data_IF_825133809400
#
_entry.id   IF_825133809400
#
_cell.length_a   1.000
_cell.length_b   1.000
_cell.length_c   1.000
_cell.angle_alpha   90.00
_cell.angle_beta   90.00
_cell.angle_gamma   90.00
#
_symmetry.space_group_name_H-M   'P 1'
#
loop_
_entity.id
_entity.type
_entity.pdbx_description
1 polymer ?
#
# COMPACT_ATOMS: atom_id res chain seq x y z
N UNK A 1 -9.02 -13.63 -24.58
CA UNK A 1 -9.55 -13.87 -23.10
C UNK A 1 -8.67 -12.01 -22.62
N UNK A 2 -9.73 -10.82 -22.33
CA UNK A 2 -8.93 -9.38 -22.07
C UNK A 2 -9.88 -9.08 -21.18
N UNK A 3 -9.72 -9.24 -20.44
CA UNK A 3 -11.15 -8.27 -19.11
C UNK A 3 -10.72 -6.73 -19.27
N UNK A 4 -11.37 -6.14 -20.15
CA UNK A 4 -11.60 -4.88 -20.20
C UNK A 4 -13.03 -4.75 -18.76
N UNK A 5 -12.70 -4.17 -17.99
CA UNK A 5 -13.63 -3.68 -16.93
C UNK A 5 -13.71 -2.50 -17.05
N UNK A 6 -13.70 -1.68 -17.55
CA UNK A 6 -14.34 0.05 -17.46
C UNK A 6 -15.59 -0.37 -17.92
N UNK A 7 -16.47 -0.03 -17.03
CA UNK A 7 -17.92 0.31 -17.17
C UNK A 7 -19.23 -0.26 -15.93
N UNK A 8 -19.02 0.08 -14.94
CA UNK A 8 -19.54 -0.04 -14.13
C UNK A 8 -20.33 1.54 -13.13
N UNK A 9 -20.61 1.86 -14.19
CA UNK A 9 -21.08 3.54 -13.88
C UNK A 9 -22.62 3.54 -13.92
N UNK A 10 -22.91 4.05 -12.88
CA UNK A 10 -24.71 4.48 -13.37
C UNK A 10 -25.70 3.18 -12.70
N UNK A 11 -26.14 3.17 -11.49
CA UNK A 11 -27.28 3.22 -10.79
C UNK A 11 -27.54 4.11 -9.52
N UNK A 12 -27.99 5.04 -9.26
CA UNK A 12 -28.58 5.30 -7.34
C UNK A 12 -27.55 5.15 -6.76
N UNK A 13 -26.41 6.08 -6.05
CA UNK A 13 -26.54 6.34 -4.47
C UNK A 13 -26.12 7.95 -4.66
N UNK A 14 -27.70 8.45 -4.29
CA UNK A 14 -27.78 10.27 -3.96
C UNK A 14 -26.76 10.36 -2.78
N UNK A 15 -26.30 11.30 -3.00
CA UNK A 15 -25.19 12.10 -2.08
C UNK A 15 -26.04 12.36 -0.99
N UNK A 16 -25.73 11.78 0.70
CA UNK A 16 -26.17 11.78 1.79
C UNK A 16 -25.23 12.63 2.41
N UNK A 17 -25.66 13.40 3.15
CA UNK A 17 -25.48 14.68 3.21
C UNK A 17 -23.97 15.21 3.72
N UNK A 18 -22.73 15.58 3.23
CA UNK A 18 -21.91 16.12 3.37
C UNK A 18 -22.22 16.84 4.65
N UNK A 19 -21.51 16.43 5.37
CA UNK A 19 -21.37 17.09 6.74
C UNK A 19 -20.76 15.84 7.97
N UNK A 20 -18.99 15.45 7.33
CA UNK A 20 -18.95 14.63 8.94
C UNK A 20 -17.49 14.45 8.10
N UNK A 21 -16.60 15.82 8.76
CA UNK A 21 -15.31 15.90 8.89
C UNK A 21 -14.05 14.66 8.72
N UNK A 22 -13.58 14.34 7.27
CA UNK A 22 -12.64 13.34 7.04
C UNK A 22 -11.53 13.43 8.65
N UNK A 23 -11.72 12.13 9.60
CA UNK A 23 -10.89 12.62 10.53
C UNK A 23 -9.34 12.53 9.99
N UNK A 24 -8.34 13.94 10.19
CA UNK A 24 -7.28 14.05 10.18
C UNK A 24 -6.30 12.91 11.38
N UNK A 25 -6.72 12.32 12.16
CA UNK A 25 -6.15 11.54 12.70
C UNK A 25 -6.37 10.08 11.78
N UNK A 26 -5.13 9.17 11.86
CA UNK A 26 -5.19 7.96 10.89
C UNK A 26 -5.67 6.71 11.58
N UNK A 27 -5.89 6.86 13.39
CA UNK A 27 -6.64 5.60 14.06
C UNK A 27 -8.27 5.72 13.89
N UNK A 28 -8.71 7.06 14.13
CA UNK A 28 -9.84 7.98 14.03
C UNK A 28 -10.34 7.45 12.47
N UNK A 29 -9.53 7.99 11.51
CA UNK A 29 -9.94 7.74 10.60
C UNK A 29 -10.25 6.37 9.59
N UNK A 30 -9.03 5.41 10.24
CA UNK A 30 -9.44 3.55 10.27
C UNK A 30 -10.84 3.62 10.56
N UNK A 31 -11.14 3.93 11.71
CA UNK A 31 -12.49 3.85 12.31
C UNK A 31 -13.14 4.33 11.45
N UNK A 32 -13.24 5.37 11.15
CA UNK A 32 -14.68 5.89 10.08
C UNK A 32 -14.71 4.91 9.01
N UNK A 33 -13.61 4.95 8.17
CA UNK A 33 -13.64 3.41 7.38
C UNK A 33 -14.42 2.68 7.38
N UNK A 34 -13.98 1.63 8.41
CA UNK A 34 -15.22 0.79 8.61
C UNK A 34 -16.21 1.15 8.45
N UNK A 35 -16.58 1.69 9.12
CA UNK A 35 -18.05 2.38 9.64
C UNK A 35 -18.53 2.94 8.18
N UNK A 36 -18.02 3.42 7.68
CA UNK A 36 -18.21 3.50 5.97
C UNK A 36 -18.58 1.96 5.02
N UNK A 37 -17.87 1.23 5.02
CA UNK A 37 -17.86 0.20 4.79
C UNK A 37 -18.96 -1.10 5.28
N UNK A 38 -18.95 -1.22 6.68
CA UNK A 38 -19.99 -1.36 7.15
C UNK A 38 -21.58 -1.09 7.13
N UNK A 39 -21.69 0.24 7.11
CA UNK A 39 -22.88 0.85 6.39
C UNK A 39 -23.05 0.73 5.19
N UNK A 40 -22.23 0.30 4.13
CA UNK A 40 -22.37 -0.19 2.79
C UNK A 40 -22.90 -2.19 2.93
N UNK A 41 -22.94 -2.73 3.77
CA UNK A 41 -22.53 -3.89 4.33
C UNK A 41 -21.24 -4.76 3.31
N UNK A 42 -20.23 -3.89 3.68
CA UNK A 42 -19.22 -4.41 3.38
C UNK A 42 -17.84 -4.48 4.13
N UNK A 43 -17.00 -5.82 4.39
CA UNK A 43 -16.10 -5.90 5.41
C UNK A 43 -15.04 -5.77 4.82
N UNK A 44 -13.93 -5.11 5.82
CA UNK A 44 -12.40 -5.10 4.98
C UNK A 44 -12.18 -6.13 4.68
N UNK A 45 -12.51 -7.19 5.29
CA UNK A 45 -12.25 -8.39 4.98
C UNK A 45 -12.34 -8.64 3.62
N UNK A 46 -13.71 -8.54 2.89
CA UNK A 46 -14.25 -9.23 2.03
C UNK A 46 -14.20 -7.99 0.97
N UNK A 47 -13.38 -6.74 0.87
CA UNK A 47 -12.86 -6.00 0.20
C UNK A 47 -11.63 -6.66 0.13
N UNK A 48 -10.94 -6.96 0.66
CA UNK A 48 -9.53 -7.47 0.83
C UNK A 48 -9.13 -9.14 -0.08
N UNK A 49 -10.44 -9.51 -0.35
CA UNK A 49 -10.87 -10.72 -1.02
C UNK A 49 -11.07 -10.52 -2.47
N UNK A 50 -12.04 -9.07 -2.80
CA UNK A 50 -11.86 -9.01 -3.63
C UNK A 50 -10.78 -8.68 -4.99
N UNK A 51 -10.68 -7.59 -3.82
CA UNK A 51 -8.81 -7.11 -4.78
C UNK A 51 -7.81 -7.91 -4.43
N UNK A 52 -7.37 -9.20 -3.80
CA UNK A 52 -6.83 -10.33 -3.95
C UNK A 52 -5.27 -9.85 -3.37
N UNK A 53 -5.96 -9.15 -2.39
CA UNK A 53 -4.73 -8.74 -0.97
C UNK A 53 -5.17 -9.14 0.64
N UNK A 54 -3.93 -9.21 1.42
CA UNK A 54 -4.15 -9.62 2.24
C UNK A 54 -4.86 -8.39 3.63
N UNK A 55 -5.67 -8.86 4.08
CA UNK A 55 -6.62 -8.25 5.08
C UNK A 55 -5.50 -6.93 5.87
N UNK A 56 -4.45 -7.93 6.25
CA UNK A 56 -3.51 -7.17 6.88
C UNK A 56 -2.90 -6.12 6.41
N UNK A 57 -2.35 -6.06 4.90
CA UNK A 57 -1.97 -4.97 4.35
C UNK A 57 -3.12 -3.64 3.69
N UNK A 58 -4.25 -4.20 3.81
CA UNK A 58 -5.50 -3.46 3.72
C UNK A 58 -5.76 -2.31 5.14
N UNK A 59 -5.63 -3.22 6.14
CA UNK A 59 -5.44 -2.61 7.23
C UNK A 59 -4.49 -1.44 7.35
N UNK A 60 -3.26 -1.85 7.10
CA UNK A 60 -1.62 -1.08 7.27
C UNK A 60 -1.97 -0.22 6.27
N UNK A 61 -2.75 0.19 5.09
CA UNK A 61 -2.85 1.13 3.97
C UNK A 61 -3.67 2.23 4.76
N UNK A 62 -4.58 2.30 5.78
CA UNK A 62 -5.20 3.33 6.42
C UNK A 62 -4.36 4.01 7.75
N UNK A 63 -3.52 2.93 8.02
CA UNK A 63 -2.20 3.93 9.00
C UNK A 63 -0.98 4.18 8.27
N UNK A 64 -0.73 3.82 7.14
CA UNK A 64 0.97 3.75 6.38
C UNK A 64 0.32 4.01 5.05
N UNK A 65 1.35 5.00 4.20
CA UNK A 65 1.50 5.09 2.90
C UNK A 65 1.41 3.92 2.40
N UNK A 66 0.36 4.16 1.31
CA UNK A 66 -0.06 2.74 -0.03
C UNK A 66 -0.77 3.30 -1.05
N UNK A 67 0.46 3.46 -2.66
CA UNK A 67 -0.20 4.07 -3.13
C UNK A 67 -1.18 3.16 -4.07
N UNK A 68 -0.95 1.92 -3.87
CA UNK A 68 -1.77 0.59 -4.71
C UNK A 68 -2.80 0.43 -3.96
N UNK A 69 -3.27 0.58 -2.66
CA UNK A 69 -3.80 0.26 -1.82
C UNK A 69 -4.97 1.40 -1.55
N UNK A 70 -4.60 2.27 -1.21
CA UNK A 70 -5.59 3.97 -1.29
C UNK A 70 -6.36 4.28 -2.17
N UNK A 71 -6.07 3.85 -3.68
CA UNK A 71 -7.53 4.06 -4.02
C UNK A 71 -8.69 3.08 -4.19
N UNK A 72 -8.14 2.03 -3.69
CA UNK A 72 -9.09 0.65 -3.80
C UNK A 72 -9.83 0.77 -2.83
N UNK A 73 -9.07 1.29 -1.52
CA UNK A 73 -10.07 1.36 -0.24
C UNK A 73 -10.98 2.25 -0.41
N UNK A 74 -10.98 4.09 -1.48
CA UNK A 74 -11.33 5.01 -1.43
C UNK A 74 -12.82 4.80 -2.00
N UNK A 75 -12.61 3.75 -3.58
CA UNK A 75 -13.51 3.33 -4.46
C UNK A 75 -14.29 2.80 -3.95
N UNK A 76 -14.28 1.59 -2.72
CA UNK A 76 -15.23 1.09 -1.86
C UNK A 76 -15.84 1.96 -1.12
N UNK A 77 -15.66 3.21 -0.69
CA UNK A 77 -16.30 4.00 0.06
C UNK A 77 -17.03 5.23 -0.84
N UNK A 78 -16.54 5.01 -2.34
CA UNK A 78 -17.08 5.73 -3.35
C UNK A 78 -16.71 7.22 -3.14
N UNK A 79 -15.77 7.65 -3.25
CA UNK A 79 -14.42 8.44 -2.49
C UNK A 79 -12.92 8.00 -3.66
N UNK A 80 -12.31 9.53 -3.90
CA UNK A 80 -11.42 9.57 -4.06
C UNK A 80 -9.85 9.47 -3.41
N UNK A 81 -9.03 8.79 -3.20
CA UNK A 81 -7.93 9.21 -2.56
C UNK A 81 -7.30 9.77 -1.87
N UNK A 82 -7.34 11.28 -3.30
CA UNK A 82 -7.38 12.79 -2.67
C UNK A 82 -8.00 13.32 -1.57
N UNK A 83 -9.53 12.43 -1.42
CA UNK A 83 -10.05 13.05 -0.83
C UNK A 83 -10.27 12.43 0.75
N UNK A 84 -9.91 11.04 0.68
CA UNK A 84 -9.49 10.30 1.98
C UNK A 84 -7.89 10.69 2.25
N UNK A 85 -7.63 10.80 1.76
CA UNK A 85 -5.68 11.20 2.04
C UNK A 85 -5.12 12.36 1.75
N UNK A 86 -6.20 13.59 2.32
CA UNK A 86 -4.81 15.03 1.75
C UNK A 86 -3.79 14.98 1.81
N UNK A 87 -3.62 14.69 3.29
CA UNK A 87 -2.18 14.79 3.37
C UNK A 87 -1.05 13.67 2.56
N UNK A 88 -1.54 12.87 1.75
CA UNK A 88 -0.74 12.67 1.44
C UNK A 88 -0.44 12.16 -0.37
N UNK A 89 -1.97 12.79 -1.23
CA UNK A 89 -2.14 13.13 -2.31
C UNK A 89 -2.65 14.36 -2.62
N UNK A 90 -2.13 15.40 -3.52
CA UNK A 90 -2.22 16.36 -4.50
C UNK A 90 -3.94 16.61 -4.74
N UNK A 91 -4.79 16.68 -4.31
CA UNK A 91 -6.00 17.13 -5.04
C UNK A 91 -5.89 17.99 -6.43
N UNK A 92 -5.15 18.89 -6.34
CA UNK A 92 -4.91 19.61 -8.08
C UNK A 92 -4.51 18.55 -8.60
N UNK A 93 -3.17 17.47 -8.59
CA UNK A 93 -2.74 17.03 -9.84
C UNK A 93 -2.34 15.54 -9.87
N UNK A 94 -3.64 15.63 -8.51
CA UNK A 94 -3.46 13.54 -8.29
C UNK A 94 -1.92 13.46 -8.39
N UNK A 95 -1.31 13.94 -7.58
CA UNK A 95 0.07 13.15 -7.80
C UNK A 95 0.38 12.93 -6.09
N UNK A 96 1.44 11.81 -6.06
CA UNK A 96 1.53 11.74 -4.73
C UNK A 96 2.25 12.90 -3.92
N UNK A 97 2.58 13.54 -2.92
CA UNK A 97 2.60 14.71 -2.25
C UNK A 97 4.46 13.94 -1.62
N UNK A 98 4.43 12.96 -1.13
CA UNK A 98 5.95 12.71 -0.59
C UNK A 98 6.21 11.54 -1.96
N UNK A 99 7.56 11.76 -2.26
CA UNK A 99 8.39 11.05 -3.37
C UNK A 99 8.55 9.73 -2.77
N UNK A 100 8.12 8.74 -3.87
CA UNK A 100 8.85 7.36 -3.71
C UNK A 100 10.35 7.50 -3.44
N UNK A 101 11.16 6.63 -2.62
CA UNK A 101 12.29 6.66 -2.53
C UNK A 101 12.57 6.18 -3.91
N UNK A 102 13.20 6.57 -5.17
CA UNK A 102 13.87 5.91 -6.04
C UNK A 102 14.11 4.48 -5.66
N UNK A 103 14.08 3.31 -6.19
CA UNK A 103 14.75 2.49 -6.23
C UNK A 103 15.81 2.80 -5.45
N UNK A 104 16.70 2.54 -4.71
CA UNK A 104 18.20 2.76 -4.32
C UNK A 104 18.88 1.78 -5.25
N UNK A 105 19.12 2.49 -6.37
CA UNK A 105 19.69 1.39 -7.34
C UNK A 105 20.75 0.57 -6.82
N UNK A 106 20.38 -0.92 -6.61
CA UNK A 106 20.96 -1.65 -6.12
C UNK A 106 22.03 -1.75 -7.57
N UNK A 107 23.37 -1.02 -7.47
CA UNK A 107 24.28 -1.50 -8.29
C UNK A 107 24.62 -2.62 -8.54
N UNK A 108 24.13 -3.51 -9.51
CA UNK A 108 24.77 -4.55 -9.87
C UNK A 108 25.50 -4.94 -8.78
N UNK A 109 25.61 -5.99 -7.48
CA UNK A 109 26.65 -6.43 -7.12
C UNK A 109 27.38 -7.56 -8.30
N UNK A 110 28.08 -7.09 -8.89
CA UNK A 110 28.98 -7.64 -10.01
C UNK A 110 28.89 -8.96 -9.25
N UNK A 111 28.80 -10.01 -10.63
CA UNK A 111 28.99 -10.97 -9.96
C UNK A 111 30.33 -11.47 -10.33
N UNK A 112 31.17 -10.94 -10.42
CA UNK A 112 32.95 -10.33 -10.63
C UNK A 112 33.40 -9.28 -9.19
N UNK A 113 33.08 -9.24 -8.58
CA UNK A 113 33.63 -9.50 -6.91
C UNK A 113 34.30 -10.57 -6.39
N UNK A 114 35.06 -10.97 -7.33
CA UNK A 114 35.81 -12.15 -6.28
C UNK A 114 35.85 -12.43 -5.00
N UNK A 115 34.83 -13.08 -4.21
CA UNK A 115 35.27 -12.91 -2.17
C UNK A 115 36.65 -13.42 -2.00
N UNK A 116 37.17 -12.09 -1.43
CA UNK A 116 38.83 -12.91 -0.96
C UNK A 116 38.80 -14.26 -0.45
N UNK A 117 38.68 -14.96 -0.78
CA UNK A 117 39.31 -16.17 -0.50
C UNK A 117 40.45 -16.83 -0.77
N UNK A 118 41.57 -15.71 0.12
CA UNK A 118 42.88 -15.42 0.31
C UNK A 118 43.11 -15.47 2.07
N UNK A 119 43.45 -17.21 2.52
CA UNK A 119 43.35 -16.93 4.13
C UNK A 119 43.03 -18.45 4.79
N UNK A 120 43.78 -19.15 3.95
CA UNK A 120 43.35 -21.01 4.36
C UNK A 120 44.24 -20.91 5.58
N UNK A 121 44.33 -20.55 6.77
CA UNK A 121 45.40 -20.93 7.63
C UNK A 121 46.11 -22.20 8.07
N UNK A 122 47.10 -22.39 7.20
CA UNK A 122 47.97 -23.42 7.27
C UNK A 122 48.47 -22.91 8.20
N UNK A 123 48.06 -23.78 9.64
CA UNK A 123 48.64 -23.87 10.87
C UNK A 123 49.21 -25.42 11.09
N UNK A 124 50.18 -25.44 10.52
CA UNK A 124 51.36 -26.74 11.30
C UNK A 124 50.76 -27.86 11.84
N UNK A 125 50.67 -28.77 11.35
CA UNK A 125 51.01 -30.23 11.83
C UNK A 125 52.04 -30.52 11.78
N UNK A 126 53.35 -29.75 12.65
CA UNK A 126 54.11 -30.79 13.21
C UNK A 126 53.96 -31.64 13.76
N UNK A 127 54.12 -32.79 14.06
CA UNK A 127 55.14 -34.07 13.90
C UNK A 127 55.93 -33.76 15.44
N UNK A 128 56.32 -34.44 16.18
CA UNK A 128 56.75 -35.74 16.61
C UNK A 128 58.07 -35.28 16.62
N UNK A 129 58.48 -35.65 18.02
CA UNK A 129 59.70 -36.35 18.85
C UNK A 129 58.69 -36.61 20.00
#
# INVERSE_FOLDING_TARGET
MMFSANAFIVLGMEQAPANNVIPKNPAERRAWVNYKLRARGWTLRALAKVAGVSHQALGAALLSPNVHLEPVIAEAIGLTAQELFPERWCAATGRRLTQVRSPARHRMRSLSDPTPADGAGQRQKERVA
#
